data_IF_309703372977
#
_entry.id   IF_309703372977
#
_cell.length_a   1.000
_cell.length_b   1.000
_cell.length_c   1.000
_cell.angle_alpha   90.00
_cell.angle_beta   90.00
_cell.angle_gamma   90.00
#
_symmetry.space_group_name_H-M   'P 1'
#
loop_
_entity.id
_entity.type
_entity.pdbx_description
1 polymer ?
#
# COMPACT_ATOMS: atom_id res chain seq x y z
N UNK A 1 28.74 -20.01 12.72
CA UNK A 1 27.49 -20.33 13.13
C UNK A 1 27.38 -20.95 14.19
N UNK A 2 28.27 -21.21 15.51
CA UNK A 2 28.61 -21.73 17.02
C UNK A 2 28.03 -20.73 18.12
N UNK A 3 28.46 -19.41 17.99
CA UNK A 3 28.01 -18.45 18.93
C UNK A 3 26.25 -18.18 19.46
N UNK A 4 25.28 -18.55 18.71
CA UNK A 4 24.20 -18.16 19.61
C UNK A 4 22.99 -19.18 20.05
N UNK A 5 24.02 -20.40 20.08
CA UNK A 5 23.13 -21.39 20.74
C UNK A 5 23.40 -21.27 22.62
N UNK A 6 24.46 -20.50 22.95
CA UNK A 6 24.40 -20.33 24.45
C UNK A 6 23.50 -19.34 24.82
N UNK A 7 22.91 -18.04 24.26
CA UNK A 7 22.49 -16.84 24.79
C UNK A 7 20.64 -17.82 24.45
N UNK A 8 20.49 -18.78 24.00
CA UNK A 8 18.97 -19.02 23.89
C UNK A 8 18.90 -20.41 25.20
N UNK A 9 20.02 -21.11 25.71
CA UNK A 9 19.97 -21.65 26.67
C UNK A 9 19.60 -20.66 27.89
N UNK A 10 20.66 -19.64 28.12
CA UNK A 10 20.18 -18.89 28.94
C UNK A 10 18.99 -18.09 29.64
N UNK A 11 18.08 -17.66 28.22
CA UNK A 11 16.77 -17.20 28.36
C UNK A 11 15.55 -18.18 28.65
N UNK A 12 15.88 -19.40 28.50
CA UNK A 12 14.56 -20.67 29.21
C UNK A 12 15.39 -20.92 30.31
N UNK A 13 15.90 -20.62 31.20
CA UNK A 13 16.45 -20.89 32.48
C UNK A 13 15.33 -19.42 33.17
N UNK A 14 14.88 -17.97 32.76
CA UNK A 14 14.13 -17.09 33.56
C UNK A 14 12.76 -17.36 33.29
N UNK A 15 12.18 -18.87 32.76
CA UNK A 15 10.77 -18.95 32.54
C UNK A 15 10.65 -19.81 33.89
N UNK A 16 9.37 -19.18 34.29
CA UNK A 16 8.62 -19.97 35.46
C UNK A 16 8.68 -21.53 35.96
N UNK A 17 9.29 -22.26 36.65
CA UNK A 17 9.22 -23.74 36.78
C UNK A 17 7.62 -24.44 36.44
N UNK A 18 6.41 -23.64 36.13
CA UNK A 18 5.58 -24.67 36.45
C UNK A 18 5.34 -25.00 34.89
N UNK A 19 6.25 -24.46 33.48
CA UNK A 19 6.14 -24.24 32.67
C UNK A 19 7.12 -25.36 32.04
N UNK A 20 7.37 -26.59 32.49
CA UNK A 20 8.13 -27.23 32.16
C UNK A 20 7.59 -28.80 31.38
N UNK A 21 6.63 -28.80 30.56
CA UNK A 21 6.51 -29.95 29.83
C UNK A 21 6.97 -29.54 28.09
N UNK A 22 8.12 -30.30 28.26
CA UNK A 22 8.06 -31.15 26.78
C UNK A 22 8.51 -30.28 25.70
N UNK A 23 9.83 -29.45 26.19
CA UNK A 23 10.40 -28.98 24.71
C UNK A 23 11.57 -29.77 24.68
N UNK A 24 11.76 -30.80 24.44
CA UNK A 24 12.06 -32.43 23.78
C UNK A 24 11.42 -32.92 22.28
N UNK A 25 12.77 -32.32 21.59
CA UNK A 25 12.72 -33.26 20.25
C UNK A 25 11.38 -32.90 19.21
N UNK A 26 11.24 -32.18 18.52
CA UNK A 26 10.98 -31.90 17.07
C UNK A 26 11.92 -31.99 16.46
N UNK A 27 12.29 -33.75 16.22
CA UNK A 27 13.35 -33.89 14.89
C UNK A 27 12.77 -34.13 13.58
N UNK A 28 13.38 -33.24 12.79
CA UNK A 28 12.94 -32.94 10.87
C UNK A 28 12.56 -34.17 10.79
N UNK A 29 13.23 -35.67 11.39
CA UNK A 29 12.58 -36.73 10.42
C UNK A 29 11.48 -37.03 10.55
N UNK A 30 10.49 -36.59 12.03
CA UNK A 30 9.31 -36.97 11.88
C UNK A 30 8.20 -36.25 11.04
N UNK A 31 8.33 -35.27 9.85
CA UNK A 31 7.46 -34.80 9.12
C UNK A 31 7.39 -35.59 8.07
N UNK A 32 8.56 -36.69 7.64
CA UNK A 32 8.54 -36.77 6.14
C UNK A 32 7.18 -37.98 6.46
N UNK A 33 7.20 -39.05 7.48
CA UNK A 33 6.19 -40.08 7.00
C UNK A 33 4.70 -40.19 7.52
N UNK A 34 4.22 -39.00 7.08
CA UNK A 34 2.61 -38.58 7.32
C UNK A 34 2.19 -38.43 6.50
N UNK A 35 1.20 -39.44 6.33
CA UNK A 35 0.11 -40.75 4.98
C UNK A 35 -0.69 -39.12 4.66
N UNK A 36 -0.30 -39.11 3.48
CA UNK A 36 -1.20 -37.94 2.37
C UNK A 36 -2.61 -37.89 2.63
N UNK A 37 -3.29 -38.99 3.31
CA UNK A 37 -4.66 -39.33 3.57
C UNK A 37 -5.36 -38.13 4.48
N UNK A 38 -4.59 -37.71 5.96
CA UNK A 38 -5.43 -37.23 6.70
C UNK A 38 -5.35 -35.19 6.80
N UNK A 39 -5.72 -35.14 5.58
CA UNK A 39 -5.79 -33.25 4.83
C UNK A 39 -7.10 -33.25 5.73
N UNK A 40 -7.21 -33.30 6.93
CA UNK A 40 -8.41 -32.95 7.45
C UNK A 40 -8.42 -32.22 8.76
N UNK A 41 -9.25 -30.93 8.25
CA UNK A 41 -8.46 -29.24 9.20
C UNK A 41 -7.70 -29.14 10.26
N UNK A 42 -6.70 -28.98 10.63
CA UNK A 42 -5.96 -29.18 11.83
C UNK A 42 -6.76 -29.51 12.86
N UNK A 43 -6.17 -30.18 14.19
CA UNK A 43 -7.03 -30.07 15.29
C UNK A 43 -6.95 -29.22 15.96
N UNK A 44 -8.43 -28.12 16.62
CA UNK A 44 -8.32 -26.99 17.19
C UNK A 44 -7.36 -26.74 18.24
N UNK A 45 -6.42 -27.73 18.84
CA UNK A 45 -5.36 -27.81 19.36
C UNK A 45 -4.05 -27.28 18.96
N UNK A 46 -4.06 -27.97 17.61
CA UNK A 46 -2.79 -27.75 16.98
C UNK A 46 -2.53 -26.03 16.44
N UNK A 47 -3.69 -25.48 16.04
CA UNK A 47 -4.42 -24.22 15.30
C UNK A 47 -4.08 -23.68 17.05
N UNK A 48 -4.69 -23.36 18.27
CA UNK A 48 -4.56 -23.06 18.93
C UNK A 48 -2.99 -22.66 19.67
N UNK A 49 -2.17 -23.86 19.57
CA UNK A 49 -0.76 -23.49 19.98
C UNK A 49 -0.10 -22.91 19.12
N UNK A 50 0.13 -23.02 17.42
CA UNK A 50 0.43 -22.38 16.91
C UNK A 50 -0.07 -21.00 16.86
N UNK A 51 -1.33 -20.53 17.26
CA UNK A 51 -1.66 -19.03 17.21
C UNK A 51 -0.92 -18.52 18.98
N UNK A 52 -1.08 -19.09 19.84
CA UNK A 52 -0.01 -19.08 20.78
C UNK A 52 1.63 -18.65 21.01
N UNK A 53 2.23 -19.71 19.99
CA UNK A 53 3.35 -19.19 19.71
C UNK A 53 3.75 -18.44 18.76
N UNK A 54 2.78 -17.75 17.61
CA UNK A 54 2.70 -16.91 16.99
C UNK A 54 2.76 -15.78 18.12
N UNK A 55 1.72 -15.64 18.97
CA UNK A 55 1.10 -14.32 20.17
C UNK A 55 2.67 -14.10 20.38
N UNK A 56 3.46 -15.61 20.78
CA UNK A 56 4.82 -15.02 22.16
C UNK A 56 6.19 -14.52 21.21
N UNK A 57 6.21 -15.33 20.23
CA UNK A 57 7.75 -14.81 19.34
C UNK A 57 7.08 -13.52 18.80
N UNK A 58 6.24 -12.83 18.88
CA UNK A 58 5.61 -11.36 18.34
C UNK A 58 5.87 -10.64 19.62
N UNK A 59 5.52 -11.13 21.00
CA UNK A 59 5.83 -9.98 21.86
C UNK A 59 7.21 -10.02 21.96
N UNK A 60 7.97 -10.84 22.01
CA UNK A 60 9.60 -11.26 22.25
C UNK A 60 9.85 -10.29 21.07
N UNK A 61 9.96 -10.14 19.31
CA UNK A 61 10.29 -9.46 18.60
C UNK A 61 10.11 -7.96 18.92
N UNK A 62 8.71 -7.78 20.01
CA UNK A 62 8.78 -6.25 20.47
C UNK A 62 10.02 -5.85 21.04
N UNK A 63 9.80 -6.77 22.33
CA UNK A 63 10.95 -6.41 22.90
C UNK A 63 12.16 -6.30 22.78
N UNK A 64 12.72 -6.60 21.65
CA UNK A 64 14.09 -6.63 20.87
C UNK A 64 14.16 -5.14 20.11
N UNK A 65 13.06 -4.28 20.48
CA UNK A 65 13.31 -3.25 20.23
C UNK A 65 13.60 -3.26 18.23
N UNK A 66 13.05 -3.89 17.50
CA UNK A 66 13.29 -3.21 15.94
C UNK A 66 13.14 -2.07 15.71
N UNK A 67 14.16 -1.41 15.98
CA UNK A 67 14.23 0.04 15.40
C UNK A 67 13.63 -0.05 13.72
N UNK A 68 12.75 1.09 13.28
CA UNK A 68 12.23 1.28 12.21
C UNK A 68 11.25 0.05 11.46
N UNK A 69 10.17 0.17 12.52
CA UNK A 69 8.88 -0.18 12.15
C UNK A 69 8.21 0.17 10.81
N UNK A 70 7.57 -0.77 9.99
CA UNK A 70 6.56 0.12 9.25
C UNK A 70 5.69 0.53 9.89
N UNK A 71 5.16 1.69 9.37
CA UNK A 71 3.77 2.43 9.83
C UNK A 71 2.71 2.46 9.05
N UNK A 72 2.03 2.00 9.44
CA UNK A 72 0.30 1.90 9.53
C UNK A 72 -0.40 3.49 9.42
N UNK A 73 -0.76 3.98 8.61
CA UNK A 73 -1.19 5.25 8.44
C UNK A 73 -2.90 5.08 8.39
N UNK A 74 -3.73 5.71 9.11
CA UNK A 74 -5.52 5.97 8.76
C UNK A 74 -5.63 6.90 9.65
N UNK A 75 -6.82 7.25 9.31
CA UNK A 75 -8.21 8.05 9.75
C UNK A 75 -9.64 7.59 10.11
N UNK A 76 -9.60 8.20 10.87
CA UNK A 76 -11.18 7.69 11.20
C UNK A 76 -12.19 8.65 10.37
N UNK A 77 -11.40 9.54 9.66
CA UNK A 77 -12.41 10.48 9.06
C UNK A 77 -12.55 9.53 7.79
N UNK A 78 -12.06 8.60 7.39
CA UNK A 78 -11.96 7.81 6.38
C UNK A 78 -13.30 7.29 5.86
N UNK A 79 -13.65 6.76 7.05
CA UNK A 79 -14.88 5.97 7.12
C UNK A 79 -16.36 7.00 7.20
N UNK A 80 -16.29 8.33 7.09
CA UNK A 80 -17.52 8.57 6.81
C UNK A 80 -17.70 9.33 5.39
N UNK A 81 -16.97 9.13 4.73
CA UNK A 81 -17.12 9.12 3.41
C UNK A 81 -18.13 8.74 2.51
N UNK A 82 -18.72 9.20 2.34
CA UNK A 82 -19.77 8.24 1.56
C UNK A 82 -20.53 8.92 -0.15
N UNK A 83 -20.10 7.47 -0.71
CA UNK A 83 -19.74 7.70 -2.35
C UNK A 83 -21.38 6.98 -2.72
N UNK A 84 -22.25 6.48 -1.82
CA UNK A 84 -23.36 5.43 -2.33
C UNK A 84 -23.16 4.14 -1.91
N UNK A 85 -24.60 3.39 -1.72
CA UNK A 85 -24.57 2.42 -0.91
C UNK A 85 -24.13 1.31 -1.71
N UNK A 86 -24.67 1.83 -2.83
CA UNK A 86 -24.03 0.04 -3.69
C UNK A 86 -22.50 0.34 -4.64
N UNK A 87 -21.97 1.52 -4.15
CA UNK A 87 -20.69 2.16 -4.89
C UNK A 87 -19.48 1.58 -4.27
N UNK A 88 -18.95 0.86 -5.25
CA UNK A 88 -17.45 -0.22 -5.17
C UNK A 88 -16.84 0.66 -3.87
N UNK A 89 -16.39 1.82 -4.17
CA UNK A 89 -15.08 2.35 -2.81
C UNK A 89 -16.32 2.86 -1.92
N UNK A 90 -15.77 2.09 -0.59
CA UNK A 90 -16.42 1.93 0.49
C UNK A 90 -16.06 2.06 1.61
N UNK A 91 -16.69 2.03 3.02
CA UNK A 91 -15.94 2.08 4.09
C UNK A 91 -15.13 0.74 4.62
N UNK A 92 -15.69 -0.74 4.39
CA UNK A 92 -15.10 -1.76 4.47
C UNK A 92 -14.10 -1.94 3.76
N UNK A 93 -13.43 -1.73 2.54
CA UNK A 93 -12.33 -1.58 2.14
C UNK A 93 -11.04 -1.62 3.23
N UNK A 94 -10.71 -0.56 3.76
CA UNK A 94 -10.01 -0.46 4.81
C UNK A 94 -10.04 -1.24 5.75
N UNK A 95 -11.36 -1.03 6.32
CA UNK A 95 -11.60 -2.03 7.79
C UNK A 95 -11.53 -3.78 7.29
N UNK A 96 -11.38 -4.01 6.42
CA UNK A 96 -11.24 -5.70 5.41
C UNK A 96 -9.58 -5.78 5.71
N UNK A 97 -8.88 -4.55 5.26
CA UNK A 97 -7.80 -4.92 4.92
C UNK A 97 -6.90 -4.95 6.74
N UNK A 98 -7.66 -4.26 7.99
CA UNK A 98 -7.30 -4.04 8.38
C UNK A 98 -7.52 -5.17 10.25
N UNK A 99 -8.48 -6.00 9.43
CA UNK A 99 -9.45 -7.52 9.75
C UNK A 99 -8.19 -8.14 9.68
N UNK A 100 -7.88 -8.38 8.07
CA UNK A 100 -6.79 -9.48 8.04
C UNK A 100 -5.66 -9.43 8.16
N UNK A 101 -5.07 -8.06 8.40
CA UNK A 101 -3.89 -7.45 9.60
C UNK A 101 -3.60 -8.28 10.73
N UNK A 102 -4.76 -7.94 11.59
CA UNK A 102 -5.24 -8.24 13.54
C UNK A 102 -5.06 -9.81 12.91
N UNK A 103 -6.00 -10.77 12.01
CA UNK A 103 -6.00 -11.92 12.11
C UNK A 103 -5.01 -12.78 11.61
N UNK A 104 -3.83 -12.06 10.86
CA UNK A 104 -2.74 -12.51 10.23
C UNK A 104 -1.92 -12.91 11.60
N UNK A 105 -1.75 -11.69 12.43
CA UNK A 105 -0.99 -11.02 13.42
C UNK A 105 0.16 -10.09 12.97
N UNK A 106 0.01 -9.79 11.52
CA UNK A 106 1.26 -8.45 11.68
C UNK A 106 0.65 -7.11 12.11
N UNK A 107 -0.81 -7.42 12.54
CA UNK A 107 -1.02 -6.07 12.97
C UNK A 107 0.19 -5.37 14.04
N UNK A 108 0.81 -6.05 14.65
CA UNK A 108 1.31 -5.91 16.14
C UNK A 108 2.80 -5.63 15.91
N UNK A 109 3.46 -5.62 14.43
CA UNK A 109 4.42 -5.53 13.75
C UNK A 109 4.38 -4.13 13.00
N UNK A 110 3.10 -3.40 13.13
CA UNK A 110 3.18 -1.60 12.36
C UNK A 110 3.09 -1.19 13.79
N UNK A 111 3.74 0.32 13.40
CA UNK A 111 3.46 1.31 14.46
C UNK A 111 2.03 1.95 13.79
N UNK A 112 1.06 2.26 14.75
CA UNK A 112 -0.40 2.93 14.02
C UNK A 112 0.06 4.16 14.52
N UNK A 113 -0.24 5.08 13.53
CA UNK A 113 -0.30 6.27 13.40
C UNK A 113 -1.71 6.71 12.32
N UNK A 114 -1.99 7.63 13.60
CA UNK A 114 -3.61 8.61 12.55
C UNK A 114 -3.11 9.84 11.99
N UNK A 115 -3.50 9.91 10.58
CA UNK A 115 -3.71 10.78 9.84
C UNK A 115 -3.74 12.20 10.38
N UNK A 116 -2.65 13.17 10.23
CA UNK A 116 -2.71 14.53 10.26
C UNK A 116 -4.22 15.28 8.68
N UNK A 117 -4.32 16.27 8.86
CA UNK A 117 -5.17 16.72 8.09
C UNK A 117 -3.92 17.77 7.14
N UNK A 118 -4.04 17.78 5.41
CA UNK A 118 -3.31 18.31 5.11
C UNK A 118 -3.34 19.81 4.93
N UNK A 119 -2.34 20.56 4.77
CA UNK A 119 -2.55 22.14 5.01
C UNK A 119 -2.88 22.62 3.38
N UNK A 120 -3.40 23.96 3.78
CA UNK A 120 -3.62 24.17 1.84
C UNK A 120 -2.37 25.03 1.25
N UNK A 121 -1.46 24.97 1.90
CA UNK A 121 -0.14 25.21 1.58
C UNK A 121 0.24 23.62 0.70
N UNK A 122 0.31 22.71 1.26
CA UNK A 122 0.83 21.71 0.62
C UNK A 122 -0.09 20.98 -0.59
N UNK A 123 -1.31 21.74 -0.50
CA UNK A 123 -2.29 21.20 -1.42
C UNK A 123 -2.24 22.29 -2.86
N UNK A 124 -1.62 23.22 -2.31
CA UNK A 124 -1.55 24.55 -3.68
C UNK A 124 -0.61 23.81 -3.86
N UNK A 125 0.66 23.08 -3.75
CA UNK A 125 1.88 22.71 -4.50
C UNK A 125 1.26 21.69 -6.00
N UNK A 126 -0.45 21.03 -5.80
CA UNK A 126 -0.78 19.87 -6.94
C UNK A 126 -1.91 20.88 -7.53
N UNK A 127 -2.84 21.13 -6.79
CA UNK A 127 -3.90 21.35 -6.82
C UNK A 127 -4.31 23.12 -6.99
N UNK A 128 -4.91 23.26 -8.19
CA UNK A 128 -5.79 25.05 -8.27
C UNK A 128 -6.14 25.55 -6.99
N UNK A 129 -6.02 26.66 -6.48
CA UNK A 129 -7.07 27.26 -5.58
C UNK A 129 -8.29 27.42 -6.01
N UNK A 130 -8.37 27.82 -7.77
CA UNK A 130 -9.77 27.87 -8.11
C UNK A 130 -10.64 26.53 -8.24
N UNK A 131 -9.67 25.25 -7.94
CA UNK A 131 -10.47 23.74 -7.97
C UNK A 131 -10.57 23.42 -6.02
N UNK A 132 -9.73 23.81 -5.42
CA UNK A 132 -10.05 23.55 -4.12
C UNK A 132 -11.04 24.01 -3.37
N UNK A 133 -11.18 25.44 -4.12
CA UNK A 133 -12.55 26.24 -3.22
C UNK A 133 -13.94 26.15 -3.79
N UNK A 134 -13.95 25.40 -5.28
CA UNK A 134 -14.84 24.57 -5.98
C UNK A 134 -15.20 23.10 -5.47
N UNK A 135 -14.31 22.68 -5.13
CA UNK A 135 -14.82 21.60 -4.27
C UNK A 135 -15.76 21.90 -3.44
N UNK A 136 -14.90 23.06 -2.45
CA UNK A 136 -15.88 23.15 -0.57
C UNK A 136 -16.99 23.96 -0.74
N UNK A 137 -17.52 24.67 -2.12
CA UNK A 137 -18.59 25.20 -2.37
C UNK A 137 -19.75 24.45 -2.81
N UNK A 138 -19.19 22.92 -2.75
CA UNK A 138 -20.31 22.19 -3.51
C UNK A 138 -20.94 20.92 -2.30
N UNK A 139 -19.68 20.89 -0.98
CA UNK A 139 -20.18 20.13 0.31
C UNK A 139 -21.50 20.36 -0.25
N UNK A 140 -22.61 19.33 0.48
CA UNK A 140 -23.96 19.22 0.68
C UNK A 140 -23.82 19.24 1.72
N UNK A 141 -25.08 19.60 2.57
CA UNK A 141 -25.24 19.76 4.08
C UNK A 141 -25.96 18.46 4.13
N UNK A 142 -26.51 17.66 3.75
CA UNK A 142 -27.05 16.29 3.75
C UNK A 142 -26.84 15.45 2.84
N UNK A 143 -26.80 14.29 2.23
CA UNK A 143 -26.81 13.16 1.28
C UNK A 143 -25.57 13.72 0.50
N UNK A 144 -25.23 13.25 -1.09
CA UNK A 144 -24.45 13.40 -1.72
C UNK A 144 -24.33 13.74 -3.11
N UNK A 145 -23.86 15.08 -3.39
CA UNK A 145 -23.89 16.06 -5.09
C UNK A 145 -22.78 14.50 -5.91
N UNK A 146 -23.64 14.50 -7.06
CA UNK A 146 -22.69 14.45 -7.97
C UNK A 146 -21.39 15.29 -8.82
N UNK A 147 -20.32 14.98 -8.43
CA UNK A 147 -19.29 15.81 -8.89
C UNK A 147 -18.90 15.89 -10.67
N UNK A 148 -18.59 14.63 -10.88
CA UNK A 148 -19.12 13.64 -12.47
C UNK A 148 -19.32 12.45 -12.45
N UNK A 149 -19.41 11.57 -13.37
CA UNK A 149 -19.89 10.32 -13.83
C UNK A 149 -19.81 9.16 -12.68
N UNK A 150 -19.11 9.31 -12.00
CA UNK A 150 -18.35 7.96 -11.06
C UNK A 150 -17.82 9.07 -9.25
N UNK A 151 -18.11 10.33 -9.41
CA UNK A 151 -17.12 11.00 -8.32
C UNK A 151 -18.41 11.59 -7.72
N UNK A 152 -18.75 10.72 -6.21
CA UNK A 152 -19.75 12.03 -5.51
C UNK A 152 -19.58 12.50 -4.31
N UNK A 153 -19.59 13.34 -4.09
CA UNK A 153 -19.58 14.21 -3.00
C UNK A 153 -20.45 14.03 -1.61
N UNK A 154 -19.54 13.87 -0.66
CA UNK A 154 -21.06 13.53 0.23
C UNK A 154 -20.30 15.37 1.43
N UNK A 155 -20.92 14.85 2.53
CA UNK A 155 -20.68 16.39 3.87
C UNK A 155 -19.21 15.89 4.30
N UNK A 156 -18.96 15.02 4.15
CA UNK A 156 -17.96 14.44 5.00
C UNK A 156 -16.53 13.80 4.18
N UNK A 157 -17.02 14.15 2.62
CA UNK A 157 -15.70 13.63 1.72
C UNK A 157 -14.52 14.57 1.70
N UNK A 158 -14.40 15.55 1.49
CA UNK A 158 -13.60 16.88 1.30
C UNK A 158 -12.76 16.46 2.68
N UNK A 159 -12.93 15.93 4.30
CA UNK A 159 -12.47 16.26 5.03
C UNK A 159 -11.57 14.70 5.22
N UNK A 160 -12.03 13.55 4.66
CA UNK A 160 -12.07 12.44 4.43
C UNK A 160 -10.87 12.32 3.54
N UNK A 161 -10.85 13.39 2.09
CA UNK A 161 -9.76 13.37 1.13
C UNK A 161 -8.81 14.48 1.54
N UNK A 162 -8.74 15.03 2.73
CA UNK A 162 -7.43 16.16 2.94
C UNK A 162 -6.79 15.26 4.18
N UNK A 163 -7.78 14.13 4.92
CA UNK A 163 -7.14 13.09 5.83
C UNK A 163 -6.19 12.08 4.90
N UNK A 164 -6.96 11.51 4.04
CA UNK A 164 -6.00 10.90 3.00
C UNK A 164 -5.02 11.39 2.48
N UNK A 165 -5.18 12.47 1.79
CA UNK A 165 -3.84 12.96 1.25
C UNK A 165 -2.28 13.52 3.02
N UNK A 166 -3.11 14.24 4.49
CA UNK A 166 -2.64 14.49 5.12
C UNK A 166 -1.58 13.24 6.03
N UNK A 167 -1.98 11.71 5.83
CA UNK A 167 -1.68 10.59 5.72
C UNK A 167 -0.87 10.39 4.61
N UNK A 168 -0.18 10.60 3.60
CA UNK A 168 0.61 10.06 2.41
C UNK A 168 1.92 11.68 2.75
N UNK A 169 1.13 12.65 3.38
CA UNK A 169 2.32 13.75 3.68
C UNK A 169 3.06 13.38 4.81
N UNK A 170 2.38 12.76 6.25
CA UNK A 170 2.73 11.99 7.34
C UNK A 170 3.95 11.00 7.28
N UNK A 171 3.38 9.89 6.31
CA UNK A 171 4.57 9.23 5.43
C UNK A 171 5.61 9.46 5.46
N UNK A 172 5.70 10.21 4.31
CA UNK A 172 7.11 10.81 3.96
C UNK A 172 7.42 11.54 5.14
N UNK A 173 7.09 12.33 6.00
CA UNK A 173 7.97 13.00 7.28
C UNK A 173 8.38 11.59 7.78
N UNK A 174 7.61 10.65 8.19
CA UNK A 174 8.33 9.52 8.88
C UNK A 174 9.27 8.46 8.15
N UNK A 175 9.17 8.31 7.22
CA UNK A 175 10.70 7.83 6.71
C UNK A 175 11.91 8.63 6.45
N UNK A 176 11.66 10.02 5.64
CA UNK A 176 12.81 10.74 5.37
C UNK A 176 12.98 11.10 7.01
N UNK A 177 12.75 11.28 8.00
CA UNK A 177 13.28 11.50 9.75
C UNK A 177 13.51 10.14 10.05
N UNK A 178 13.52 8.89 9.27
CA UNK A 178 13.94 7.73 10.10
C UNK A 178 12.86 7.48 11.16
N UNK A 179 11.97 7.74 11.36
CA UNK A 179 11.14 7.55 12.65
C UNK A 179 10.16 6.06 12.22
N UNK A 180 10.18 5.72 10.93
CA UNK A 180 9.89 5.02 10.24
C UNK A 180 10.75 4.23 9.04
N UNK A 181 10.76 3.02 8.91
CA UNK A 181 11.47 2.25 7.75
C UNK A 181 10.49 2.55 6.14
N UNK A 182 9.61 2.31 6.17
CA UNK A 182 8.67 2.56 5.26
C UNK A 182 6.95 2.66 5.57
N UNK A 183 5.99 2.87 5.29
CA UNK A 183 4.87 3.35 5.32
C UNK A 183 3.71 3.06 4.69
N UNK A 184 2.71 2.04 4.62
CA UNK A 184 1.52 2.41 3.95
C UNK A 184 0.23 3.28 5.03
N UNK A 185 -0.03 3.62 3.84
CA UNK A 185 -1.75 4.70 4.29
C UNK A 185 -3.09 4.03 3.64
N UNK A 186 -3.19 3.52 4.85
CA UNK A 186 -4.95 3.02 5.09
C UNK A 186 -5.70 3.78 4.88
N UNK A 187 -6.30 4.91 3.52
CA UNK A 187 -6.81 5.60 3.71
C UNK A 187 -7.77 5.48 2.26
N UNK A 188 -9.02 6.53 2.57
CA UNK A 188 -9.96 6.79 1.55
C UNK A 188 -10.39 8.14 1.07
N UNK A 189 -11.00 8.70 0.52
CA UNK A 189 -10.81 8.35 -0.91
C UNK A 189 -9.59 8.31 -1.35
N UNK A 190 -9.62 7.19 -2.82
CA UNK A 190 -8.07 6.78 -3.45
C UNK A 190 -7.80 8.79 -3.96
N UNK A 191 -6.99 8.60 -5.13
CA UNK A 191 -6.18 9.84 -5.27
C UNK A 191 -5.54 9.85 -6.26
N UNK A 192 -5.32 8.62 -7.41
CA UNK A 192 -4.03 8.73 -8.85
C UNK A 192 -5.36 9.43 -9.36
N UNK A 193 -6.64 9.34 -9.75
CA UNK A 193 -7.58 10.16 -10.99
C UNK A 193 -7.22 11.91 -10.43
N UNK A 194 -7.22 12.02 -9.69
CA UNK A 194 -7.20 13.38 -9.06
C UNK A 194 -6.19 14.46 -10.11
N UNK A 195 -6.77 15.10 -11.27
CA UNK A 195 -6.43 16.15 -11.74
C UNK A 195 -5.87 17.54 -10.85
N UNK A 196 -5.33 18.06 -11.61
CA UNK A 196 -4.33 19.46 -10.85
C UNK A 196 -5.87 20.61 -10.29
N UNK A 197 -6.69 20.52 -11.29
CA UNK A 197 -7.72 20.97 -11.34
C UNK A 197 -9.43 20.78 -11.90
N UNK A 198 -9.80 18.66 -11.40
CA UNK A 198 -10.88 18.21 -11.43
C UNK A 198 -10.53 17.09 -10.74
N UNK A 199 -11.88 16.32 -10.07
CA UNK A 199 -12.00 15.16 -9.33
C UNK A 199 -12.07 14.38 -10.66
N UNK A 200 -11.94 12.97 -10.53
CA UNK A 200 -11.67 11.97 -11.16
C UNK A 200 -11.77 10.81 -10.61
N UNK A 201 -12.39 9.70 -10.96
CA UNK A 201 -12.01 8.21 -10.65
C UNK A 201 -12.51 7.94 -9.39
N UNK A 202 -13.84 8.56 -8.50
CA UNK A 202 -13.55 8.39 -7.10
C UNK A 202 -12.91 9.78 -6.14
N UNK A 203 -11.77 10.52 -7.11
CA UNK A 203 -10.76 11.34 -6.49
C UNK A 203 -11.04 12.55 -6.40
N UNK A 204 -10.41 13.36 -5.18
CA UNK A 204 -10.68 14.44 -4.85
C UNK A 204 -9.25 15.16 -5.01
N UNK A 205 -8.41 14.72 -4.71
CA UNK A 205 -6.89 15.16 -3.65
C UNK A 205 -6.30 14.16 -4.74
N UNK A 206 -4.95 14.30 -5.32
CA UNK A 206 -4.17 13.55 -5.50
C UNK A 206 -2.77 13.26 -4.32
N UNK A 207 -3.35 11.82 -3.72
CA UNK A 207 -2.90 11.29 -2.17
C UNK A 207 -1.06 11.64 -2.66
N UNK A 208 -1.08 10.68 -3.76
CA UNK A 208 0.70 10.92 -4.49
C UNK A 208 1.42 11.79 -4.63
N UNK A 209 0.46 12.40 -5.71
CA UNK A 209 1.32 13.49 -5.78
C UNK A 209 1.82 15.22 -4.84
N UNK A 210 0.72 15.17 -4.15
CA UNK A 210 0.77 15.67 -2.98
C UNK A 210 2.13 15.44 -1.55
N UNK A 211 2.21 13.98 -1.55
CA UNK A 211 2.73 13.05 -1.12
C UNK A 211 4.46 13.65 -1.72
N UNK A 212 4.49 13.65 -3.21
CA UNK A 212 5.87 14.05 -4.02
C UNK A 212 6.20 15.10 -3.91
N UNK A 213 5.31 16.19 -3.66
CA UNK A 213 5.46 17.48 -3.79
C UNK A 213 5.97 17.78 -2.33
N UNK A 214 5.66 17.20 -1.44
CA UNK A 214 5.83 17.31 -0.06
C UNK A 214 7.88 16.80 -0.22
N UNK A 215 7.70 16.00 -0.64
CA UNK A 215 9.22 15.34 -0.43
C UNK A 215 9.68 16.21 -1.07
N UNK A 216 9.32 17.17 -2.34
CA UNK A 216 10.46 18.11 -2.93
C UNK A 216 10.55 18.99 -2.55
N UNK A 217 9.89 19.57 -1.65
CA UNK A 217 9.66 21.17 -1.13
C UNK A 217 10.33 21.17 0.22
N UNK A 218 9.87 19.90 1.03
CA UNK A 218 10.30 20.09 2.16
C UNK A 218 11.86 19.15 2.43
N UNK A 219 11.78 17.91 1.93
CA UNK A 219 13.29 17.46 1.96
C UNK A 219 14.40 17.54 0.92
N UNK A 220 13.93 18.52 -0.05
CA UNK A 220 14.92 18.82 -1.51
C UNK A 220 15.49 17.80 -2.01
N UNK A 221 14.53 16.90 -2.41
CA UNK A 221 14.83 15.75 -3.12
C UNK A 221 14.49 15.97 -4.81
N UNK A 222 15.49 15.22 -5.46
CA UNK A 222 15.23 16.07 -6.86
C UNK A 222 14.96 14.91 -8.00
N UNK A 223 14.56 13.65 -7.18
CA UNK A 223 14.34 12.79 -7.94
C UNK A 223 13.43 11.64 -6.95
N UNK A 224 11.99 11.67 -6.90
CA UNK A 224 11.01 11.09 -6.44
C UNK A 224 9.99 9.84 -7.27
N UNK A 225 10.57 8.76 -7.52
CA UNK A 225 9.50 7.89 -8.73
C UNK A 225 8.47 7.56 -7.41
N UNK A 226 7.20 7.41 -8.50
CA UNK A 226 5.71 6.88 -8.41
C UNK A 226 5.67 5.94 -9.29
N UNK A 227 5.14 4.37 -8.84
CA UNK A 227 5.20 3.40 -8.96
C UNK A 227 3.53 3.20 -9.31
N UNK A 228 3.05 3.24 -9.69
CA UNK A 228 1.12 3.06 -9.94
C UNK A 228 1.13 2.10 -10.87
N UNK A 229 0.94 0.71 -9.65
CA UNK A 229 0.12 -0.28 -9.75
C UNK A 229 -1.39 -0.92 -10.09
N UNK A 230 -2.18 -0.17 -9.64
CA UNK A 230 -3.56 0.18 -10.09
C UNK A 230 -4.26 -0.39 -11.18
N UNK A 231 -5.16 -1.38 -11.26
CA UNK A 231 -5.64 -1.69 -12.23
C UNK A 231 -6.18 -0.05 -13.71
N UNK A 232 -6.68 0.51 -13.17
CA UNK A 232 -6.76 1.96 -13.65
C UNK A 232 -5.88 2.58 -14.40
N UNK A 233 -5.15 3.39 -15.28
CA UNK A 233 -4.01 4.60 -15.54
C UNK A 233 -4.41 6.08 -14.59
N UNK A 234 -3.45 5.85 -13.75
CA UNK A 234 -3.43 7.01 -13.08
C UNK A 234 -3.20 8.44 -13.39
N UNK A 235 -4.07 8.55 -14.51
CA UNK A 235 -4.06 10.35 -15.47
C UNK A 235 -3.88 10.89 -14.81
N UNK A 236 -4.53 11.31 -13.26
CA UNK A 236 -4.10 12.22 -12.98
C UNK A 236 -3.50 12.96 -12.15
N UNK A 237 -2.23 11.77 -11.95
CA UNK A 237 -0.84 11.60 -11.65
C UNK A 237 -0.04 12.21 -12.76
N UNK A 238 -0.62 11.33 -13.78
CA UNK A 238 0.04 11.97 -15.09
C UNK A 238 0.59 13.13 -15.49
N UNK A 239 -0.84 13.88 -16.12
CA UNK A 239 -1.18 15.30 -15.65
C UNK A 239 -0.54 16.22 -14.78
N UNK A 240 -0.45 15.96 -13.53
CA UNK A 240 0.15 16.89 -12.51
C UNK A 240 1.84 16.99 -12.94
N UNK A 241 2.48 15.66 -13.20
CA UNK A 241 3.68 15.53 -13.60
C UNK A 241 4.20 15.53 -14.87
N UNK A 242 3.70 15.85 -15.95
CA UNK A 242 3.92 15.71 -17.43
C UNK A 242 4.96 16.69 -17.77
N UNK A 243 5.33 17.62 -17.21
CA UNK A 243 6.47 18.56 -17.21
C UNK A 243 7.42 19.12 -16.04
N UNK A 244 7.46 17.71 -15.23
CA UNK A 244 8.29 17.95 -14.10
C UNK A 244 9.17 16.89 -13.63
N UNK A 245 10.26 16.39 -14.54
CA UNK A 245 11.03 15.69 -14.63
C UNK A 245 12.17 15.43 -13.09
N UNK A 246 11.39 15.96 -12.29
CA UNK A 246 12.32 15.25 -10.62
C UNK A 246 11.06 14.09 -10.48
N UNK A 247 10.14 13.84 -10.89
CA UNK A 247 9.07 12.91 -10.88
C UNK A 247 9.51 11.93 -11.91
N UNK A 248 9.41 10.44 -11.57
CA UNK A 248 9.32 9.45 -12.26
C UNK A 248 7.78 8.77 -11.91
N UNK A 249 7.20 8.83 -13.36
CA UNK A 249 5.88 7.57 -12.96
C UNK A 249 5.85 6.68 -14.13
N UNK A 250 5.89 5.35 -13.14
CA UNK A 250 5.47 4.21 -14.07
C UNK A 250 4.39 3.54 -13.65
N UNK A 251 3.51 3.11 -14.38
CA UNK A 251 1.99 3.13 -14.76
C UNK A 251 2.52 1.84 -15.34
N UNK A 252 1.57 0.55 -14.88
CA UNK A 252 0.85 -0.83 -15.57
C UNK A 252 -0.38 -0.69 -15.36
N UNK A 253 -1.82 -0.88 -16.36
CA UNK A 253 -2.92 -0.61 -16.54
C UNK A 253 -3.78 -1.34 -17.70
N UNK A 254 -4.79 -1.53 -17.17
CA UNK A 254 -5.45 -2.19 -18.27
C UNK A 254 -6.26 -1.41 -19.32
N UNK A 255 -5.74 -1.75 -20.28
CA UNK A 255 -6.28 -0.81 -21.62
C UNK A 255 -6.73 -1.78 -22.81
N UNK A 256 -7.78 -1.83 -23.77
CA UNK A 256 -8.89 0.09 -22.76
C UNK A 256 -9.78 -0.29 -21.80
N UNK A 257 -9.97 0.40 -20.53
CA UNK A 257 -10.88 0.59 -19.91
C UNK A 257 -10.47 1.96 -19.50
N UNK A 258 -11.25 2.27 -18.38
CA UNK A 258 -11.07 3.47 -17.76
C UNK A 258 -9.96 3.78 -17.30
N UNK A 259 -9.39 5.24 -17.25
CA UNK A 259 -10.04 6.40 -18.21
C UNK A 259 -9.48 6.33 -19.77
N UNK A 260 -9.81 5.16 -20.77
CA UNK A 260 -9.42 5.21 -21.72
C UNK A 260 -8.61 5.92 -22.06
N UNK A 261 -7.21 6.56 -21.25
CA UNK A 261 -6.35 7.11 -22.20
C UNK A 261 -4.49 6.14 -21.59
N UNK A 262 -3.70 7.00 -21.72
CA UNK A 262 -2.24 6.50 -21.11
C UNK A 262 -1.56 5.81 -22.01
N UNK A 263 -2.34 5.81 -23.64
CA UNK A 263 -1.20 5.01 -24.54
C UNK A 263 -0.39 5.97 -25.01
N UNK A 264 -0.86 7.51 -25.49
CA UNK A 264 -0.11 8.18 -26.21
C UNK A 264 0.45 9.42 -25.13
N UNK A 265 1.17 9.01 -24.79
CA UNK A 265 2.08 10.26 -23.66
C UNK A 265 2.03 11.46 -24.61
N UNK A 266 1.92 12.42 -24.18
CA UNK A 266 2.11 13.89 -24.97
C UNK A 266 3.30 14.96 -23.79
N UNK A 267 3.48 14.51 -22.78
CA UNK A 267 3.64 15.54 -21.96
C UNK A 267 5.45 15.50 -22.49
N UNK A 268 6.32 16.70 -21.69
CA UNK A 268 7.77 16.72 -21.64
C UNK A 268 8.82 16.21 -20.92
N UNK A 269 7.92 14.97 -19.63
CA UNK A 269 8.84 14.41 -18.54
C UNK A 269 9.24 13.26 -19.25
N UNK A 270 10.52 13.09 -19.16
CA UNK A 270 10.91 11.69 -20.26
C UNK A 270 10.61 10.10 -19.34
N UNK A 271 10.96 10.57 -17.38
CA UNK A 271 10.71 9.98 -16.63
C UNK A 271 9.14 9.31 -16.43
N UNK A 272 8.39 9.73 -17.52
CA UNK A 272 7.09 8.95 -17.11
C UNK A 272 7.01 7.85 -18.37
N UNK A 273 6.31 6.38 -18.02
CA UNK A 273 6.36 5.34 -18.74
C UNK A 273 4.95 4.20 -18.30
N UNK A 274 4.45 4.96 -19.67
CA UNK A 274 3.14 3.76 -19.54
C UNK A 274 3.25 2.59 -19.90
N UNK A 275 2.35 1.73 -19.52
CA UNK A 275 2.43 0.18 -19.75
C UNK A 275 1.56 -0.70 -20.02
N UNK A 276 0.52 0.06 -20.88
CA UNK A 276 -0.64 -0.60 -20.80
C UNK A 276 -0.83 -2.58 -21.19
N UNK A 277 -1.43 -2.60 -20.18
CA UNK A 277 -1.77 -4.35 -20.09
C UNK A 277 -3.29 -4.77 -20.81
N UNK A 278 -3.34 -5.88 -21.38
CA UNK A 278 -4.73 -6.38 -22.09
C UNK A 278 -5.53 -7.73 -20.90
N UNK A 279 -7.15 -6.40 -21.34
CA UNK A 279 -7.59 -7.94 -20.41
C UNK A 279 -7.29 -9.06 -20.71
N UNK A 280 -7.39 -10.10 -19.77
CA UNK A 280 -7.31 -11.25 -19.50
C UNK A 280 -5.32 -11.64 -19.40
N UNK A 281 -4.77 -10.59 -19.22
CA UNK A 281 -2.92 -10.40 -18.91
C UNK A 281 -3.25 -10.89 -17.52
N UNK A 282 -1.66 -11.93 -16.85
CA UNK A 282 -1.50 -12.04 -15.62
C UNK A 282 -0.59 -11.93 -15.31
N UNK A 283 -0.03 -12.45 -14.80
CA UNK A 283 1.54 -12.78 -14.31
C UNK A 283 2.36 -12.31 -14.83
N UNK A 284 2.52 -13.34 -15.96
CA UNK A 284 3.57 -12.65 -16.80
C UNK A 284 3.91 -11.44 -17.62
N UNK A 285 2.93 -11.42 -18.00
CA UNK A 285 2.34 -10.07 -19.03
C UNK A 285 2.78 -8.85 -17.72
N UNK A 286 2.44 -9.13 -16.56
CA UNK A 286 2.62 -7.54 -15.89
C UNK A 286 4.01 -7.38 -15.10
N UNK A 287 4.71 -9.16 -14.92
CA UNK A 287 6.27 -9.00 -14.16
C UNK A 287 7.13 -8.76 -15.37
N UNK A 288 6.51 -8.87 -17.02
CA UNK A 288 7.96 -8.90 -17.81
C UNK A 288 7.30 -7.05 -18.02
N UNK A 289 6.31 -6.33 -18.08
CA UNK A 289 6.28 -5.43 -18.16
C UNK A 289 7.15 -4.45 -16.83
N UNK A 290 7.03 -4.59 -15.77
CA UNK A 290 7.92 -4.30 -14.94
C UNK A 290 9.10 -4.41 -14.85
N UNK A 291 9.67 -5.56 -15.63
CA UNK A 291 11.07 -6.45 -15.66
C UNK A 291 11.40 -5.55 -16.89
N UNK A 292 11.28 -5.62 -18.22
CA UNK A 292 11.27 -4.59 -19.78
C UNK A 292 11.64 -3.21 -19.49
N UNK A 293 10.84 -2.28 -18.74
CA UNK A 293 10.10 -1.08 -18.85
C UNK A 293 10.44 -0.05 -17.42
N UNK A 294 10.09 -0.94 -16.01
CA UNK A 294 10.23 0.01 -14.66
C UNK A 294 11.92 -0.98 -14.04
N UNK A 295 11.91 -1.47 -14.12
CA UNK A 295 13.37 -2.04 -13.71
C UNK A 295 14.76 -0.72 -14.04
N UNK A 296 14.60 -1.33 -15.36
CA UNK A 296 15.65 -0.35 -16.40
C UNK A 296 15.20 1.25 -16.00
N UNK A 297 14.47 1.41 -16.16
CA UNK A 297 14.13 3.09 -15.73
C UNK A 297 14.58 3.29 -14.47
N UNK A 298 13.86 2.76 -13.30
CA UNK A 298 14.52 2.90 -11.99
C UNK A 298 16.01 3.14 -11.42
N UNK A 299 17.04 1.89 -12.59
CA UNK A 299 17.99 1.98 -12.62
C UNK A 299 18.63 3.02 -12.92
N UNK A 300 18.59 3.45 -13.94
CA UNK A 300 19.01 5.12 -14.33
C UNK A 300 18.51 6.17 -14.06
N UNK A 301 17.13 5.94 -13.10
CA UNK A 301 16.76 7.39 -12.45
C UNK A 301 17.05 7.66 -11.22
N UNK A 302 17.59 6.18 -10.59
CA UNK A 302 18.16 6.41 -9.03
C UNK A 302 17.57 7.28 -7.83
N UNK A 303 15.88 6.95 -7.64
CA UNK A 303 15.03 7.56 -6.82
C UNK A 303 15.90 7.71 -5.86
N UNK A 304 15.54 8.84 -4.73
CA UNK A 304 15.87 9.29 -3.46
C UNK A 304 14.34 8.34 -2.46
N UNK A 305 13.27 8.77 -3.11
CA UNK A 305 12.51 8.16 -2.60
C UNK A 305 11.70 7.60 -3.26
N UNK A 306 10.78 6.27 -2.94
CA UNK A 306 9.78 5.67 -3.89
C UNK A 306 8.16 5.49 -3.25
N UNK A 307 7.26 6.14 -3.82
CA UNK A 307 5.80 6.20 -3.68
C UNK A 307 5.49 5.09 -4.40
N UNK A 308 3.97 4.25 -4.06
CA UNK A 308 3.01 3.55 -4.55
C UNK A 308 2.33 3.60 -4.40
N UNK A 309 1.29 4.38 -5.64
CA UNK A 309 0.21 4.22 -5.98
C UNK A 309 -0.67 2.51 -6.11
N UNK A 310 -0.48 2.20 -4.65
CA UNK A 310 -1.51 0.78 -3.88
C UNK A 310 -2.65 0.35 -4.31
N UNK A 311 -2.94 -0.07 -5.90
CA UNK A 311 -4.14 -0.60 -6.27
C UNK A 311 -4.55 -1.64 -6.15
N UNK A 312 -5.22 -2.50 -5.46
CA UNK A 312 -4.93 -3.61 -5.56
C UNK A 312 -6.49 -4.74 -6.56
N UNK A 313 -7.25 -4.09 -7.08
CA UNK A 313 -7.97 -4.09 -8.60
C UNK A 313 -7.81 -4.81 -9.43
N UNK A 314 -6.57 -4.81 -9.56
CA UNK A 314 -6.09 -5.77 -11.07
C UNK A 314 -5.70 -7.13 -10.48
N UNK A 315 -6.43 -7.58 -9.35
CA UNK A 315 -6.26 -9.01 -9.02
C UNK A 315 -7.77 -9.61 -9.67
N UNK A 316 -7.49 -10.76 -10.10
CA UNK A 316 -8.53 -11.50 -11.31
C UNK A 316 -9.77 -11.80 -10.70
N UNK A 317 -9.89 -11.34 -9.15
CA UNK A 317 -11.22 -11.49 -8.94
C UNK A 317 -11.74 -9.83 -8.70
N UNK A 318 -11.47 -9.20 -8.94
CA UNK A 318 -11.85 -7.59 -8.77
C UNK A 318 -13.23 -7.29 -9.90
N UNK A 319 -14.13 -7.00 -9.25
CA UNK A 319 -15.20 -6.55 -10.33
C UNK A 319 -15.19 -5.31 -11.41
N UNK A 320 -13.82 -4.59 -11.47
CA UNK A 320 -13.86 -3.23 -11.75
C UNK A 320 -13.11 -3.80 -13.41
N UNK A 321 -12.20 -4.92 -13.18
CA UNK A 321 -11.06 -4.71 -14.52
C UNK A 321 -10.71 -6.87 -14.56
N UNK A 322 -10.09 -6.71 -15.64
CA UNK A 322 -10.12 -8.25 -16.04
C UNK A 322 -8.84 -8.44 -16.44
N UNK A 323 -7.65 -8.02 -15.20
CA UNK A 323 -6.41 -8.73 -15.56
C UNK A 323 -6.63 -10.07 -14.38
N UNK A 324 -5.67 -10.59 -14.70
CA UNK A 324 -5.66 -12.00 -13.89
C UNK A 324 -3.92 -11.66 -13.07
N UNK A 325 -4.04 -10.99 -12.36
CA UNK A 325 -2.79 -10.82 -10.97
C UNK A 325 -3.65 -11.28 -9.92
N UNK A 326 -2.55 -12.50 -8.72
CA UNK A 326 -2.90 -12.96 -7.64
C UNK A 326 -1.72 -12.12 -6.80
N UNK A 327 -2.13 -12.52 -5.51
CA UNK A 327 -1.41 -11.78 -4.45
C UNK A 327 0.49 -11.78 -4.23
N UNK A 328 0.23 -13.05 -5.05
CA UNK A 328 1.69 -13.57 -5.79
C UNK A 328 2.41 -12.44 -6.19
N UNK A 329 1.57 -11.83 -7.22
CA UNK A 329 2.18 -10.73 -7.72
C UNK A 329 2.85 -9.12 -6.97
N UNK A 330 1.64 -9.15 -6.57
CA UNK A 330 1.77 -7.69 -5.21
C UNK A 330 3.20 -7.97 -4.20
N UNK A 331 3.05 -9.18 -3.76
CA UNK A 331 4.29 -9.83 -3.35
C UNK A 331 5.82 -9.61 -4.03
N UNK A 332 5.80 -10.33 -5.50
CA UNK A 332 6.61 -9.86 -6.22
C UNK A 332 7.43 -8.73 -6.33
N UNK A 333 6.47 -7.96 -6.96
CA UNK A 333 6.56 -6.26 -7.23
C UNK A 333 7.02 -5.73 -6.33
N UNK A 334 6.76 -5.96 -4.92
CA UNK A 334 7.06 -5.25 -3.58
C UNK A 334 8.45 -6.09 -3.05
N UNK A 335 8.76 -7.16 -3.37
CA UNK A 335 10.09 -7.68 -3.08
C UNK A 335 11.01 -6.64 -4.19
N UNK A 336 10.50 -6.43 -5.58
CA UNK A 336 11.28 -5.99 -6.55
C UNK A 336 11.45 -4.24 -6.10
N UNK A 337 11.12 -3.78 -5.93
CA UNK A 337 10.81 -1.89 -5.01
C UNK A 337 11.27 -1.85 -4.09
N UNK A 338 11.92 -2.85 -3.16
CA UNK A 338 12.64 -2.84 -2.12
C UNK A 338 13.87 -3.25 -2.21
N UNK A 339 14.06 -3.80 -3.12
CA UNK A 339 15.67 -3.99 -3.99
C UNK A 339 15.96 -2.68 -4.19
N UNK A 340 15.33 -1.93 -4.98
CA UNK A 340 15.81 -0.62 -5.72
C UNK A 340 15.66 0.35 -4.69
N UNK A 341 14.76 0.34 -3.64
CA UNK A 341 14.29 1.41 -2.73
C UNK A 341 15.83 1.16 -1.44
N UNK A 342 16.09 0.14 -1.17
CA UNK A 342 17.37 -0.03 -0.46
C UNK A 342 18.63 0.23 -1.33
N UNK A 343 18.82 0.36 -2.47
CA UNK A 343 19.84 0.31 -3.27
C UNK A 343 20.13 2.15 -2.93
N UNK A 344 18.74 2.97 -3.53
CA UNK A 344 18.89 3.91 -3.76
C UNK A 344 18.28 5.04 -2.69
N UNK A 345 17.40 4.71 -2.67
CA UNK A 345 16.26 5.07 -1.73
C UNK A 345 16.52 4.96 -0.13
N UNK A 346 17.71 4.36 0.56
CA UNK A 346 17.67 4.10 1.71
C UNK A 346 16.61 3.43 2.39
N UNK A 347 16.44 2.63 1.61
CA UNK A 347 14.91 1.57 1.85
C UNK A 347 13.70 2.60 2.23
N UNK A 348 13.40 4.01 1.80
CA UNK A 348 12.04 4.60 1.75
C UNK A 348 11.37 4.49 0.81
N UNK A 349 9.95 3.78 1.32
CA UNK A 349 9.08 3.65 0.46
C UNK A 349 7.29 4.24 1.21
N UNK A 350 6.43 5.01 0.70
CA UNK A 350 5.76 4.97 1.06
C UNK A 350 4.96 4.26 -0.12
N UNK A 351 3.28 3.75 0.47
CA UNK A 351 2.72 3.31 -0.09
C UNK A 351 1.23 3.90 0.22
N UNK A 352 0.13 4.24 -0.54
CA UNK A 352 -1.00 5.24 -0.50
C UNK A 352 -1.87 3.91 -0.91
N UNK A 353 -2.97 3.30 -0.45
CA UNK A 353 -4.19 3.23 -0.74
C UNK A 353 -4.74 3.50 -1.80
N UNK A 354 -5.00 3.03 -3.36
CA UNK A 354 -5.86 3.35 -4.15
C UNK A 354 -6.95 2.67 -4.67
N UNK A 355 -7.20 1.74 -5.81
CA UNK A 355 -8.41 1.00 -5.87
C UNK A 355 -8.16 -0.33 -5.21
N UNK A 356 -9.40 -1.54 -5.39
CA UNK A 356 -9.50 -2.92 -4.98
C UNK A 356 -10.67 -2.87 -4.07
N UNK A 357 -11.79 -3.55 -4.79
CA UNK A 357 -13.08 -3.39 -5.17
C UNK A 357 -13.80 -4.77 -4.02
N UNK A 358 -13.08 -5.90 -4.63
CA UNK A 358 -12.93 -7.15 -4.09
C UNK A 358 -12.95 -7.41 -2.48
N UNK A 359 -13.66 -7.18 -1.60
CA UNK A 359 -12.80 -6.88 -0.05
C UNK A 359 -11.78 -8.08 0.26
N UNK A 360 -12.33 -9.43 0.25
CA UNK A 360 -11.60 -10.59 0.68
C UNK A 360 -9.76 -10.49 -0.40
N UNK A 361 -10.33 -10.10 -1.53
CA UNK A 361 -9.03 -10.37 -2.50
C UNK A 361 -8.33 -8.73 -2.19
N UNK A 362 -8.63 -7.90 -2.14
CA UNK A 362 -8.22 -6.26 -1.15
C UNK A 362 -7.34 -6.95 -0.28
N UNK A 363 -8.04 -7.40 0.57
CA UNK A 363 -7.39 -7.49 2.18
C UNK A 363 -6.32 -8.54 2.13
N UNK A 364 -6.32 -9.66 1.18
CA UNK A 364 -5.20 -10.64 1.27
C UNK A 364 -3.64 -10.15 0.27
N UNK A 365 -4.75 -9.00 -0.81
CA UNK A 365 -3.24 -8.80 -1.81
C UNK A 365 -2.40 -7.43 -0.95
N UNK A 366 -3.54 -6.50 -0.71
CA UNK A 366 -2.60 -5.87 0.72
C UNK A 366 -1.73 -6.23 2.07
N UNK A 367 -2.21 -7.57 2.16
CA UNK A 367 -1.69 -8.50 3.37
C UNK A 367 -0.19 -9.01 2.69
N UNK A 368 -0.26 -9.22 1.42
CA UNK A 368 1.02 -9.41 1.24
C UNK A 368 2.31 -8.81 1.04
N UNK A 369 1.69 -7.67 0.38
CA UNK A 369 2.65 -6.42 0.26
C UNK A 369 2.78 -6.06 1.66
N UNK A 370 2.15 -5.57 2.59
CA UNK A 370 2.41 -5.16 3.88
C UNK A 370 3.45 -6.70 4.59
N UNK A 371 2.99 -7.41 4.19
CA UNK A 371 3.98 -8.55 4.67
C UNK A 371 5.77 -8.50 4.12
N UNK A 372 5.58 -7.97 2.75
CA UNK A 372 6.98 -7.87 2.54
C UNK A 372 7.51 -6.00 3.21
N UNK A 373 6.72 -5.29 2.78
CA UNK A 373 7.48 -4.19 4.07
C UNK A 373 7.30 -4.36 5.37
N UNK A 374 6.98 -5.10 6.29
CA UNK A 374 7.59 -5.36 7.61
C UNK A 374 8.70 -6.40 7.61
N UNK A 375 9.15 -7.30 6.47
CA UNK A 375 10.05 -8.10 6.41
C UNK A 375 9.34 -9.84 7.44
N UNK A 376 8.22 -9.01 7.26
CA UNK A 376 7.88 -10.74 7.67
C UNK A 376 8.52 -12.27 6.75
N UNK A 377 8.52 -12.90 7.62
CA UNK A 377 8.94 -14.48 7.23
C UNK A 377 7.95 -14.91 6.34
N UNK A 378 7.63 -15.52 5.45
CA UNK A 378 6.83 -15.94 4.19
C UNK A 378 5.96 -17.07 4.90
N UNK A 379 6.24 -17.76 6.06
CA UNK A 379 5.30 -18.11 7.10
C UNK A 379 4.35 -17.72 8.07
N UNK A 380 3.79 -16.68 7.63
CA UNK A 380 2.91 -15.44 8.37
C UNK A 380 1.47 -15.55 7.71
#
# INVERSE_FOLDING_TARGET
MYQNAGNIRKLCALLNPKTRYNIACFDRSAISRMDSSLYRKPPIIIAQLLSQYRYWRRKLLRLLDIKGRSAWIYSPDCQAHFAGSLHPESPERTNAIARTLKNSGLWILLQKIEAPEVSDIQLARVHTRRYLSSLESQVPQTGSVKINEDTFLSRDSLQAARKAAGAAVKAVDLVMTKQAKNAFCAVRPPGHHAHADKASGFCFINNIAVAAMHAIAEYRLERVAILDFDLHHGDGTEDIFRDDNRVMLLSTFEHPLYPFCGTEYTGSNPNIANTPLKAGDGSNAFRDAVRQVWLPKLEQFQPQLILLSAGFDAHRDDPLGHLNLTEADFEWLTKKVMLFANRYAKGRIVSVLEGGYQLSSLASSAKAHIACLVKASPFF
#
